data_IF_105941273360
#
_entry.id   IF_105941273360
#
_cell.length_a   1.000
_cell.length_b   1.000
_cell.length_c   1.000
_cell.angle_alpha   90.00
_cell.angle_beta   90.00
_cell.angle_gamma   90.00
#
_symmetry.space_group_name_H-M   'P 1'
#
loop_
_entity.id
_entity.type
_entity.pdbx_description
1 polymer ?
#
# COMPACT_ATOMS: atom_id res chain seq x y z
N UNK A 1 0.43 -17.21 -19.56
CA UNK A 1 0.23 -18.85 -18.68
C UNK A 1 -0.90 -18.22 -17.76
N UNK A 2 -2.40 -18.02 -18.55
CA UNK A 2 -3.72 -18.51 -17.93
C UNK A 2 -3.70 -19.62 -17.70
N UNK A 3 -4.16 -20.05 -16.60
CA UNK A 3 -4.47 -21.53 -16.31
C UNK A 3 -5.37 -22.04 -17.11
N UNK A 4 -5.40 -23.47 -17.48
CA UNK A 4 -6.32 -24.13 -18.60
C UNK A 4 -7.73 -24.44 -17.86
N UNK A 5 -8.16 -24.06 -16.73
CA UNK A 5 -9.16 -23.90 -16.29
C UNK A 5 -10.10 -23.02 -16.82
N UNK A 6 -9.91 -22.07 -16.89
CA UNK A 6 -10.76 -20.81 -17.63
C UNK A 6 -11.16 -20.62 -19.13
N UNK A 7 -10.44 -22.01 -20.00
CA UNK A 7 -10.66 -21.84 -21.33
C UNK A 7 -12.24 -22.74 -20.73
N UNK A 8 -11.75 -24.04 -20.11
CA UNK A 8 -12.89 -25.20 -19.39
C UNK A 8 -14.16 -24.96 -19.20
N UNK A 9 -14.34 -23.43 -18.42
CA UNK A 9 -15.25 -23.06 -18.16
C UNK A 9 -16.25 -22.28 -19.38
N UNK A 10 -15.54 -21.80 -19.69
CA UNK A 10 -16.03 -20.72 -21.20
C UNK A 10 -16.76 -21.77 -22.31
N UNK A 11 -16.06 -22.67 -22.48
CA UNK A 11 -16.37 -23.70 -23.50
C UNK A 11 -18.29 -24.68 -23.33
N UNK A 12 -18.38 -24.56 -21.50
CA UNK A 12 -19.60 -25.47 -21.22
C UNK A 12 -20.79 -24.60 -20.91
N UNK A 13 -20.76 -23.65 -20.66
CA UNK A 13 -22.03 -22.52 -20.64
C UNK A 13 -22.58 -22.12 -21.60
N UNK A 14 -22.00 -21.44 -22.47
CA UNK A 14 -22.40 -20.46 -23.49
C UNK A 14 -22.76 -20.91 -24.85
N UNK A 15 -22.65 -22.06 -25.16
CA UNK A 15 -23.13 -23.34 -26.54
C UNK A 15 -24.53 -23.13 -26.62
N UNK A 16 -25.72 -22.12 -26.27
CA UNK A 16 -26.96 -22.24 -27.04
C UNK A 16 -27.83 -21.22 -26.27
N UNK A 17 -27.16 -19.91 -26.43
CA UNK A 17 -28.21 -18.68 -26.53
C UNK A 17 -28.01 -18.08 -27.53
N UNK A 18 -29.44 -17.77 -28.22
CA UNK A 18 -29.72 -16.89 -29.09
C UNK A 18 -28.33 -15.38 -29.55
N UNK A 19 -27.84 -14.90 -30.37
CA UNK A 19 -27.23 -13.59 -30.38
C UNK A 19 -27.40 -12.61 -29.82
N UNK A 20 -28.76 -12.32 -29.71
CA UNK A 20 -29.61 -11.65 -28.65
C UNK A 20 -29.14 -11.38 -27.49
N UNK A 21 -29.35 -12.49 -26.60
CA UNK A 21 -28.74 -13.20 -25.34
C UNK A 21 -27.19 -12.84 -25.04
N UNK A 22 -26.55 -13.11 -25.99
CA UNK A 22 -25.23 -12.85 -25.62
C UNK A 22 -25.07 -11.47 -25.65
N UNK A 23 -25.59 -10.25 -26.26
CA UNK A 23 -25.26 -9.03 -26.64
C UNK A 23 -26.07 -8.58 -25.00
N UNK A 24 -26.85 -9.10 -24.67
CA UNK A 24 -27.73 -8.71 -23.09
C UNK A 24 -26.67 -9.15 -21.86
N UNK A 25 -25.95 -9.92 -21.97
CA UNK A 25 -24.96 -10.43 -21.15
C UNK A 25 -23.77 -9.75 -21.16
N UNK A 26 -23.24 -9.78 -22.41
CA UNK A 26 -22.03 -8.43 -22.52
C UNK A 26 -22.91 -6.77 -22.11
N UNK A 27 -23.85 -6.31 -22.56
CA UNK A 27 -23.91 -5.31 -22.12
C UNK A 27 -24.30 -4.91 -20.24
N UNK A 28 -24.96 -5.79 -19.99
CA UNK A 28 -25.07 -5.90 -18.37
C UNK A 28 -23.55 -6.04 -17.62
N UNK A 29 -22.75 -6.89 -18.57
CA UNK A 29 -21.47 -6.81 -17.74
C UNK A 29 -20.84 -5.42 -17.44
N UNK A 30 -20.85 -4.50 -18.76
CA UNK A 30 -20.45 -3.42 -18.89
C UNK A 30 -20.90 -2.94 -18.05
N UNK A 31 -22.28 -2.53 -17.86
CA UNK A 31 -22.85 -1.52 -17.33
C UNK A 31 -22.68 -1.69 -15.68
N UNK A 32 -22.64 -2.79 -15.11
CA UNK A 32 -22.34 -3.33 -14.00
C UNK A 32 -20.58 -3.17 -13.91
N UNK A 33 -19.41 -3.03 -14.33
CA UNK A 33 -18.43 -2.46 -14.55
C UNK A 33 -18.09 -1.11 -14.07
N UNK A 34 -19.51 -0.37 -14.75
CA UNK A 34 -19.24 1.25 -14.98
C UNK A 34 -19.32 1.49 -14.11
N UNK A 35 -20.65 1.30 -13.38
CA UNK A 35 -21.33 1.53 -12.14
C UNK A 35 -20.00 0.72 -10.83
N UNK A 36 -19.94 -0.11 -11.10
CA UNK A 36 -18.74 -0.42 -9.57
C UNK A 36 -17.52 0.83 -10.19
N UNK A 37 -17.36 1.13 -11.54
CA UNK A 37 -15.82 2.05 -11.45
C UNK A 37 -16.77 3.59 -11.25
N UNK A 38 -17.89 3.58 -11.12
CA UNK A 38 -17.92 4.99 -10.79
C UNK A 38 -19.05 4.99 -9.45
N UNK A 39 -18.86 4.13 -9.02
CA UNK A 39 -18.36 3.98 -6.81
C UNK A 39 -17.54 3.75 -6.06
N UNK A 40 -16.28 3.46 -7.00
CA UNK A 40 -14.96 3.58 -6.76
C UNK A 40 -14.55 4.64 -6.04
N UNK A 41 -14.71 6.35 -6.82
CA UNK A 41 -13.72 7.19 -6.51
C UNK A 41 -14.77 7.81 -5.19
N UNK A 42 -15.71 7.25 -4.93
CA UNK A 42 -16.24 7.49 -3.02
C UNK A 42 -15.42 6.92 -2.19
N UNK A 43 -15.03 5.60 -2.33
CA UNK A 43 -13.66 4.26 -1.54
C UNK A 43 -12.62 5.30 -1.06
N UNK A 44 -12.30 6.64 -2.28
CA UNK A 44 -11.12 7.01 -1.76
C UNK A 44 -11.03 8.15 -0.62
N UNK A 45 -12.31 8.35 -0.36
CA UNK A 45 -12.26 9.26 1.28
C UNK A 45 -12.27 8.23 2.60
N UNK A 46 -12.70 6.95 2.06
CA UNK A 46 -12.23 5.72 3.49
C UNK A 46 -11.41 4.93 3.61
N UNK A 47 -10.71 4.55 2.67
CA UNK A 47 -9.26 4.07 2.41
C UNK A 47 -8.06 4.64 3.07
N UNK A 48 -8.34 5.92 3.67
CA UNK A 48 -7.72 6.63 4.81
C UNK A 48 -7.59 6.29 6.02
N UNK A 49 -8.54 5.31 6.42
CA UNK A 49 -8.75 5.20 7.87
C UNK A 49 -8.51 3.97 8.17
N UNK A 50 -7.99 3.21 7.64
CA UNK A 50 -7.72 1.70 7.91
C UNK A 50 -7.21 0.56 6.80
N UNK A 51 -5.77 0.70 6.61
CA UNK A 51 -4.55 -0.33 5.97
C UNK A 51 -3.23 0.13 6.34
N UNK A 52 -2.99 -0.66 6.90
CA UNK A 52 -1.39 -0.98 6.73
C UNK A 52 -0.92 -1.72 5.07
N UNK A 53 -0.85 -0.63 4.39
CA UNK A 53 -0.83 -1.09 3.14
C UNK A 53 0.53 -1.70 2.75
N UNK A 54 1.30 -2.87 2.93
CA UNK A 54 2.33 -3.57 2.76
C UNK A 54 2.65 -3.78 1.41
N UNK A 55 2.99 -2.53 0.94
CA UNK A 55 3.44 -2.94 -0.40
C UNK A 55 5.17 -3.53 -0.70
N UNK A 56 5.26 -4.55 -1.48
CA UNK A 56 6.55 -4.98 -1.41
C UNK A 56 7.50 -3.49 -2.36
N UNK A 57 7.91 -3.19 -1.95
CA UNK A 57 8.98 -2.56 -2.92
C UNK A 57 9.96 -3.13 -3.08
N UNK A 58 9.90 -4.09 -4.39
CA UNK A 58 11.33 -4.73 -5.07
C UNK A 58 12.18 -3.67 -5.23
N UNK A 59 12.96 -3.48 -5.00
CA UNK A 59 14.02 -2.32 -5.11
C UNK A 59 15.47 -2.91 -5.98
N UNK A 60 15.23 -3.10 -7.66
CA UNK A 60 16.23 -3.38 -8.30
C UNK A 60 17.27 -2.55 -8.03
N UNK A 61 18.41 -2.95 -7.63
CA UNK A 61 19.99 -2.39 -7.35
C UNK A 61 20.20 -2.38 -8.46
N UNK A 62 21.04 -1.99 -9.71
CA UNK A 62 22.32 -2.20 -10.77
C UNK A 62 23.26 -2.92 -10.99
N UNK A 63 23.18 -4.12 -9.69
CA UNK A 63 23.79 -5.20 -9.33
C UNK A 63 22.97 -6.04 -9.80
N UNK A 64 22.81 -6.57 -10.70
CA UNK A 64 22.60 -7.83 -11.19
C UNK A 64 21.31 -8.51 -11.03
N UNK A 65 20.51 -8.90 -11.83
CA UNK A 65 19.44 -10.43 -11.38
C UNK A 65 20.30 -11.62 -11.24
N UNK A 66 20.38 -11.84 -9.68
CA UNK A 66 20.55 -12.95 -9.52
C UNK A 66 19.29 -13.87 -8.70
N UNK A 67 18.66 -14.46 -10.56
CA UNK A 67 17.84 -15.12 -9.76
C UNK A 67 17.63 -15.87 -8.29
N UNK A 68 16.41 -16.19 -7.76
CA UNK A 68 16.41 -17.48 -6.55
C UNK A 68 17.04 -16.61 -5.17
N UNK A 69 16.50 -16.18 -4.06
CA UNK A 69 16.38 -16.49 -2.73
C UNK A 69 17.84 -16.07 -2.43
N UNK A 70 18.57 -15.17 -2.33
CA UNK A 70 19.44 -14.74 -1.31
C UNK A 70 19.54 -12.99 -1.73
N UNK A 71 19.04 -12.15 -1.19
CA UNK A 71 19.69 -10.55 -1.24
C UNK A 71 18.71 -9.38 -1.50
N UNK A 72 17.18 -10.00 -1.60
CA UNK A 72 16.30 -8.64 -1.17
C UNK A 72 16.49 -8.34 -0.04
N UNK A 73 16.76 -7.23 0.27
CA UNK A 73 16.99 -6.29 1.75
C UNK A 73 15.50 -5.84 1.36
N UNK A 74 15.07 -6.65 2.38
CA UNK A 74 13.81 -5.54 2.86
C UNK A 74 13.59 -4.36 3.44
N UNK A 75 12.82 -3.81 3.28
CA UNK A 75 12.70 -2.39 4.15
C UNK A 75 10.79 -2.33 4.19
N UNK A 76 10.67 -1.34 5.21
CA UNK A 76 9.48 -0.74 5.78
C UNK A 76 9.07 0.47 6.09
N UNK A 77 7.76 1.21 5.59
CA UNK A 77 7.17 2.64 5.71
C UNK A 77 6.45 2.42 7.18
N UNK A 78 6.21 2.72 7.86
CA UNK A 78 5.00 2.83 9.01
C UNK A 78 4.62 4.28 8.75
N UNK A 79 3.88 4.17 8.29
CA UNK A 79 2.76 5.75 8.42
C UNK A 79 1.41 5.53 9.26
N UNK A 80 1.17 6.72 9.52
CA UNK A 80 -0.15 7.34 10.36
C UNK A 80 -0.62 8.31 9.87
N UNK A 81 -2.11 8.85 10.39
CA UNK A 81 -2.64 10.07 10.08
C UNK A 81 -2.31 10.97 11.41
N UNK A 82 -1.54 12.12 10.40
CA UNK A 82 -1.85 13.51 11.66
C UNK A 82 -2.96 14.12 12.60
N UNK A 83 -3.92 13.62 11.63
CA UNK A 83 -5.05 14.35 11.81
C UNK A 83 -6.02 13.37 12.59
N UNK A 84 -5.89 11.32 12.83
CA UNK A 84 -6.40 10.53 13.37
C UNK A 84 -5.35 10.25 14.48
N UNK A 85 -5.77 10.27 16.01
CA UNK A 85 -4.82 10.30 17.01
C UNK A 85 -4.92 8.57 17.32
N UNK A 86 -6.00 7.81 16.98
CA UNK A 86 -6.18 6.62 16.61
C UNK A 86 -4.99 5.87 16.26
N UNK A 87 -4.45 6.39 14.81
CA UNK A 87 -3.74 5.94 13.75
C UNK A 87 -2.57 5.65 14.20
N UNK A 88 -1.89 6.73 15.14
CA UNK A 88 -0.96 6.65 16.30
C UNK A 88 -0.86 5.62 17.01
N UNK A 89 -2.01 5.35 17.57
CA UNK A 89 -1.82 4.22 19.03
C UNK A 89 -1.27 3.26 18.71
N UNK A 90 -1.50 2.46 17.05
CA UNK A 90 -1.59 1.44 16.34
C UNK A 90 0.31 1.39 16.01
N UNK A 91 0.74 2.57 15.77
CA UNK A 91 1.96 1.96 15.39
C UNK A 91 2.54 0.72 16.35
N UNK A 92 2.84 0.53 17.58
CA UNK A 92 3.84 -0.10 18.20
C UNK A 92 2.90 -1.35 17.37
N UNK A 93 1.76 -1.84 17.72
CA UNK A 93 1.49 -2.77 17.50
C UNK A 93 1.87 -3.32 15.98
N UNK A 94 1.90 -2.42 14.73
CA UNK A 94 2.35 -2.42 13.70
C UNK A 94 4.13 -2.88 13.52
N UNK A 95 4.71 -2.03 14.34
CA UNK A 95 5.96 -2.41 14.46
C UNK A 95 6.76 -3.72 15.13
N UNK A 96 5.51 -3.87 15.93
CA UNK A 96 5.94 -5.49 16.69
C UNK A 96 5.51 -6.90 15.43
N UNK A 97 4.19 -6.35 14.39
CA UNK A 97 3.92 -7.70 14.05
C UNK A 97 5.38 -7.56 12.59
N UNK A 98 6.05 -6.57 12.20
CA UNK A 98 6.43 -6.33 11.23
C UNK A 98 7.87 -6.89 11.51
N UNK A 99 8.48 -6.55 13.15
CA UNK A 99 9.62 -6.94 13.49
C UNK A 99 9.47 -8.60 13.80
N UNK A 100 8.54 -9.05 13.71
CA UNK A 100 8.46 -10.83 13.65
C UNK A 100 8.65 -11.64 12.73
N UNK A 101 8.45 -10.91 11.81
CA UNK A 101 8.65 -11.39 10.12
C UNK A 101 10.28 -11.16 9.45
N UNK A 102 10.65 -9.79 10.12
CA UNK A 102 12.48 -9.27 9.61
C UNK A 102 13.02 -8.48 10.80
N UNK A 103 13.75 -9.03 11.91
CA UNK A 103 14.68 -8.49 12.93
C UNK A 103 15.76 -7.54 12.64
N UNK A 104 15.52 -7.45 11.50
CA UNK A 104 17.23 -6.35 11.35
C UNK A 104 16.63 -5.48 9.89
N UNK A 105 15.06 -5.53 9.45
CA UNK A 105 15.25 -4.54 8.24
C UNK A 105 14.76 -3.24 9.07
N UNK A 106 15.51 -2.46 7.75
CA UNK A 106 15.20 -0.95 8.23
C UNK A 106 13.93 -0.31 8.18
N UNK A 107 13.25 0.51 9.20
CA UNK A 107 11.86 1.05 9.28
C UNK A 107 12.32 2.28 9.61
N UNK A 108 11.15 3.39 9.04
CA UNK A 108 10.85 4.36 8.72
C UNK A 108 9.64 4.87 9.30
N UNK A 109 9.34 5.60 9.82
CA UNK A 109 7.80 5.81 10.47
C UNK A 109 7.31 7.42 9.65
N UNK A 110 6.38 7.82 9.40
CA UNK A 110 5.60 8.59 8.50
C UNK A 110 4.60 9.11 8.82
N UNK A 111 4.43 10.58 9.35
CA UNK A 111 3.08 11.14 9.48
C UNK A 111 2.57 11.81 8.30
N UNK A 112 1.78 10.71 7.97
CA UNK A 112 0.85 11.84 6.68
C UNK A 112 -0.15 12.98 7.32
N UNK A 113 -0.34 13.32 5.59
CA UNK A 113 -1.78 14.43 6.16
C UNK A 113 -1.33 16.31 6.94
N UNK A 114 0.13 16.25 6.90
CA UNK A 114 0.31 17.64 7.55
C UNK A 114 -0.35 18.57 6.67
N UNK A 115 -0.44 18.72 5.67
CA UNK A 115 -1.11 20.05 5.21
C UNK A 115 -2.59 20.30 5.63
N UNK A 116 -3.14 19.75 6.60
CA UNK A 116 -4.05 19.51 7.11
C UNK A 116 -4.17 20.49 8.84
N UNK A 117 -4.83 21.71 8.70
CA UNK A 117 -4.65 22.41 9.70
C UNK A 117 -5.13 21.62 11.33
N UNK A 118 -6.40 21.10 10.84
CA UNK A 118 -6.60 20.39 11.95
C UNK A 118 -5.96 19.06 12.52
N UNK A 119 -4.96 19.42 12.86
CA UNK A 119 -4.00 18.42 13.69
C UNK A 119 -4.24 17.82 14.54
N UNK A 120 -4.00 16.31 15.13
CA UNK A 120 -4.58 15.91 16.19
C UNK A 120 -2.96 15.48 16.94
N UNK A 121 -2.17 15.25 16.48
CA UNK A 121 -1.02 14.33 16.86
C UNK A 121 0.44 15.35 16.36
N UNK A 122 0.75 16.02 17.47
CA UNK A 122 1.72 16.97 17.16
C UNK A 122 3.09 15.97 17.47
N UNK A 123 4.53 16.85 16.66
CA UNK A 123 5.21 16.12 16.36
C UNK A 123 5.94 15.88 17.56
N UNK A 124 5.82 16.58 18.89
CA UNK A 124 6.33 16.59 20.03
C UNK A 124 5.39 15.37 20.65
N UNK A 125 4.94 14.72 20.51
CA UNK A 125 3.90 13.60 20.88
C UNK A 125 4.46 12.55 20.30
N UNK A 126 4.79 12.37 18.96
CA UNK A 126 5.67 11.33 18.14
C UNK A 126 6.45 10.52 19.14
N UNK A 127 6.76 10.31 20.34
CA UNK A 127 7.93 9.72 20.81
C UNK A 127 8.36 8.11 21.06
N UNK A 128 7.89 7.53 19.57
CA UNK A 128 7.78 6.45 19.48
C UNK A 128 9.48 5.83 18.49
N UNK A 129 10.00 7.15 17.67
CA UNK A 129 10.82 7.17 16.90
C UNK A 129 11.93 7.19 17.86
N UNK A 130 11.80 7.74 19.05
CA UNK A 130 13.37 7.87 20.13
C UNK A 130 13.34 6.47 20.73
N UNK A 131 12.78 6.05 21.23
CA UNK A 131 12.39 4.68 22.11
C UNK A 131 12.93 3.28 20.74
N UNK A 132 12.62 3.30 19.35
CA UNK A 132 12.80 2.99 18.65
C UNK A 132 14.08 2.96 17.92
N UNK A 133 14.84 4.22 18.30
CA UNK A 133 15.77 4.95 17.28
C UNK A 133 15.42 4.76 15.71
N UNK A 134 14.44 4.74 15.29
CA UNK A 134 13.88 5.50 14.02
C UNK A 134 13.43 6.51 13.72
N UNK A 135 13.65 6.61 12.24
CA UNK A 135 13.75 7.86 11.73
C UNK A 135 12.34 8.49 10.78
N UNK A 136 12.04 9.69 11.28
CA UNK A 136 10.99 10.09 11.83
C UNK A 136 10.68 11.23 10.33
N UNK A 137 9.57 11.16 9.34
CA UNK A 137 9.46 12.28 8.54
C UNK A 137 7.96 12.59 8.79
N UNK A 138 7.61 13.80 8.42
CA UNK A 138 6.22 14.60 8.41
C UNK A 138 6.29 14.77 7.02
N UNK A 139 5.18 14.03 6.12
CA UNK A 139 4.69 14.10 4.61
C UNK A 139 3.65 14.57 5.06
N UNK A 140 2.85 15.24 3.48
CA UNK A 140 2.04 15.26 2.88
C UNK A 140 2.22 14.42 1.35
N UNK A 141 0.84 13.44 1.25
CA UNK A 141 0.76 12.85 -0.20
C UNK A 141 0.06 13.99 -0.97
N UNK A 142 -0.79 14.27 -0.53
CA UNK A 142 -1.73 15.55 -1.39
C UNK A 142 -1.00 16.65 -1.73
N UNK A 143 0.02 17.17 -1.19
CA UNK A 143 1.00 18.21 -1.69
C UNK A 143 2.40 17.93 -1.77
N UNK A 144 2.49 16.87 -2.04
CA UNK A 144 4.18 16.11 -2.10
C UNK A 144 5.02 16.87 -1.18
N UNK A 145 4.44 17.05 0.02
CA UNK A 145 5.78 17.42 1.12
C UNK A 145 6.69 16.52 1.74
N UNK A 146 7.71 16.57 1.34
CA UNK A 146 8.56 15.74 1.97
C UNK A 146 8.62 14.39 1.56
N UNK A 147 7.89 14.04 0.33
CA UNK A 147 7.20 12.68 -0.08
C UNK A 147 8.95 12.02 -0.30
N UNK A 148 9.67 12.34 -1.05
CA UNK A 148 11.31 11.27 -1.45
C UNK A 148 11.58 11.24 -0.34
N UNK A 149 11.45 12.01 1.45
CA UNK A 149 12.71 11.54 2.66
C UNK A 149 12.28 10.41 2.76
N UNK A 150 11.37 9.92 2.89
CA UNK A 150 11.80 8.58 3.68
C UNK A 150 12.15 7.60 3.05
N UNK A 151 11.75 7.73 1.20
CA UNK A 151 12.24 6.52 -0.01
C UNK A 151 14.08 6.65 -0.06
N UNK A 152 14.16 8.30 0.04
CA UNK A 152 16.10 8.74 -0.06
C UNK A 152 16.57 7.89 1.25
N UNK A 153 16.09 8.42 2.53
CA UNK A 153 16.56 7.43 3.47
C UNK A 153 17.11 6.01 3.37
N UNK A 154 15.58 4.98 2.98
CA UNK A 154 15.83 3.75 2.62
C UNK A 154 17.18 3.34 1.81
N UNK A 155 16.66 4.35 0.60
CA UNK A 155 17.68 3.83 -0.44
C UNK A 155 19.00 3.85 0.10
N UNK A 156 19.45 4.75 0.76
CA UNK A 156 20.90 4.72 1.24
C UNK A 156 21.21 4.02 2.08
N UNK A 157 20.08 3.26 3.22
CA UNK A 157 20.61 2.11 3.81
C UNK A 157 20.53 0.74 3.58
N UNK A 158 19.72 0.99 2.51
CA UNK A 158 20.01 -0.43 1.56
C UNK A 158 21.29 -0.53 0.67
N UNK A 159 21.41 0.72 0.29
CA UNK A 159 22.76 0.84 -1.06
C UNK A 159 24.32 0.77 -0.28
N UNK A 160 24.44 0.58 1.26
CA UNK A 160 25.55 1.00 1.89
C UNK A 160 26.18 2.50 1.93
#
# INVERSE_FOLDING_TARGET
MISPIASVIEDKFFFKASTRISILIRTLIVISSVIVALTIPFFGHISATISVEVHPLDFFTNCGRSGSTAGARLCAIIMFDVTACLTYKNVPTWHRDLCRVCENMPIVLCGNKVDVKNRQVNAKQVTFQRKKNLQYYEISAKSNYNFEKPFLYLAKKLAG
#
